data_IF_781930738734
#
_entry.id   IF_781930738734
#
_cell.length_a   1.000
_cell.length_b   1.000
_cell.length_c   1.000
_cell.angle_alpha   90.00
_cell.angle_beta   90.00
_cell.angle_gamma   90.00
#
_symmetry.space_group_name_H-M   'P 1'
#
loop_
_entity.id
_entity.type
_entity.pdbx_description
1 polymer ?
#
# COMPACT_ATOMS: atom_id res chain seq x y z
N UNK A 1 9.77 -1.77 9.01
CA UNK A 1 9.55 -2.01 7.67
C UNK A 1 8.31 -2.12 7.14
N UNK A 2 8.26 -1.49 5.86
CA UNK A 2 7.75 -1.07 5.01
C UNK A 2 6.85 -1.82 3.68
N UNK A 3 5.72 -2.12 3.38
CA UNK A 3 5.30 -3.29 2.51
C UNK A 3 4.52 -1.97 1.69
N UNK A 4 5.26 -2.59 0.50
CA UNK A 4 4.86 -1.70 -0.91
C UNK A 4 3.85 -3.02 -1.93
N UNK A 5 2.51 -2.74 -1.94
CA UNK A 5 1.42 -3.77 -2.52
C UNK A 5 1.47 -3.29 -4.30
N UNK A 6 2.22 -3.49 -5.26
CA UNK A 6 1.80 -2.92 -6.43
C UNK A 6 2.40 -3.91 -7.60
N UNK A 7 1.38 -4.62 -8.30
CA UNK A 7 1.13 -5.42 -10.01
C UNK A 7 2.03 -5.24 -10.24
N UNK A 8 2.37 -4.46 -11.29
CA UNK A 8 3.53 -3.70 -11.85
C UNK A 8 4.50 -3.71 -11.17
N UNK A 9 5.53 -4.16 -11.81
CA UNK A 9 7.33 -4.64 -10.95
C UNK A 9 8.24 -3.33 -11.50
N UNK A 10 7.98 -2.90 -12.23
CA UNK A 10 8.63 -1.13 -12.22
C UNK A 10 8.35 -0.46 -11.75
N UNK A 11 7.06 -0.45 -11.50
CA UNK A 11 6.38 0.66 -10.38
C UNK A 11 7.06 0.28 -8.83
N UNK A 12 6.53 -1.12 -8.63
CA UNK A 12 6.85 -1.83 -6.88
C UNK A 12 8.12 -1.27 -6.87
N UNK A 13 9.11 -1.79 -7.96
CA UNK A 13 11.04 -2.15 -7.72
C UNK A 13 11.29 -0.32 -7.77
N UNK A 14 10.23 0.75 -8.29
CA UNK A 14 11.03 1.80 -8.05
C UNK A 14 10.58 2.26 -6.61
N UNK A 15 8.83 1.94 -6.45
CA UNK A 15 8.98 2.06 -4.93
C UNK A 15 9.86 1.79 -3.85
N UNK A 16 9.97 0.51 -3.46
CA UNK A 16 10.84 -0.33 -2.73
C UNK A 16 12.60 0.61 -2.78
N UNK A 17 12.78 1.04 -4.09
CA UNK A 17 14.46 1.62 -4.13
C UNK A 17 14.38 3.03 -3.57
N UNK A 18 12.62 3.54 -3.57
CA UNK A 18 13.04 4.57 -2.88
C UNK A 18 12.76 4.64 -1.74
N UNK A 19 12.33 3.71 -1.13
CA UNK A 19 12.31 3.62 0.41
C UNK A 19 13.45 3.27 0.89
N UNK A 20 14.46 2.36 0.38
CA UNK A 20 15.40 1.17 0.44
C UNK A 20 16.50 2.58 0.71
N UNK A 21 16.42 3.79 -0.22
CA UNK A 21 17.47 4.59 -0.51
C UNK A 21 17.52 5.90 0.27
N UNK A 22 16.54 5.76 0.88
CA UNK A 22 15.93 7.03 2.20
C UNK A 22 16.36 5.97 3.53
N UNK A 23 17.29 4.84 3.87
CA UNK A 23 17.29 4.53 5.05
C UNK A 23 16.27 3.51 5.66
N UNK A 24 14.61 3.18 5.15
CA UNK A 24 14.18 2.60 5.59
C UNK A 24 14.34 1.07 4.88
N UNK A 25 13.93 -0.14 5.59
CA UNK A 25 13.57 -1.31 4.70
C UNK A 25 12.10 -1.35 4.45
N UNK A 26 12.29 -1.96 3.18
CA UNK A 26 10.79 -1.95 2.57
C UNK A 26 11.12 -3.90 1.45
N UNK A 27 9.83 -4.09 1.32
CA UNK A 27 9.65 -5.12 0.97
C UNK A 27 8.03 -4.80 -0.33
N UNK A 28 8.52 -5.55 -1.51
CA UNK A 28 7.45 -5.50 -2.28
C UNK A 28 6.68 -6.84 -2.68
N UNK A 29 5.48 -6.52 -2.50
CA UNK A 29 4.23 -7.65 -2.96
C UNK A 29 3.38 -7.47 -4.44
N UNK A 30 3.42 -8.55 -5.27
CA UNK A 30 2.37 -7.85 -6.59
C UNK A 30 1.08 -8.41 -6.20
N UNK A 31 0.53 -8.89 -5.47
CA UNK A 31 -0.66 -8.91 -5.30
C UNK A 31 -1.56 -8.68 -3.92
N UNK A 32 -2.60 -8.68 -3.79
CA UNK A 32 -3.38 -8.66 -2.58
C UNK A 32 -3.29 -10.08 -1.79
N UNK A 33 -3.60 -11.12 -2.44
CA UNK A 33 -3.02 -12.47 -1.70
C UNK A 33 -1.87 -12.43 -1.47
N UNK A 34 -0.57 -12.27 -1.76
CA UNK A 34 0.82 -12.74 -1.06
C UNK A 34 0.45 -11.90 -0.05
N UNK A 35 0.25 -10.40 -0.38
CA UNK A 35 0.29 -9.37 1.03
C UNK A 35 -0.72 -9.71 2.00
N UNK A 36 -1.51 -10.73 2.16
CA UNK A 36 -2.40 -10.41 2.68
C UNK A 36 -2.02 -11.97 3.91
N UNK A 37 -1.74 -12.44 3.36
CA UNK A 37 -1.03 -14.27 3.95
C UNK A 37 0.50 -13.93 4.74
N UNK A 38 1.18 -12.95 3.62
CA UNK A 38 2.46 -12.47 4.21
C UNK A 38 2.10 -11.60 6.01
N UNK A 39 0.59 -11.05 6.16
CA UNK A 39 0.64 -10.45 8.00
C UNK A 39 0.00 -11.44 8.41
N UNK A 40 0.43 -13.13 8.38
CA UNK A 40 0.20 -14.01 9.46
C UNK A 40 1.36 -14.31 9.93
N UNK A 41 2.54 -14.27 9.77
CA UNK A 41 3.63 -14.56 9.48
C UNK A 41 4.64 -12.94 10.45
N UNK A 42 4.01 -11.53 9.45
CA UNK A 42 5.22 -10.53 9.96
C UNK A 42 4.20 -9.73 9.77
N UNK A 43 4.68 -8.09 10.44
CA UNK A 43 3.53 -7.06 10.74
C UNK A 43 4.25 -5.85 10.05
N UNK A 44 3.87 -5.04 8.90
CA UNK A 44 5.00 -3.98 8.69
C UNK A 44 4.24 -2.94 9.56
N UNK A 45 5.35 -1.90 9.87
CA UNK A 45 4.75 -0.31 10.28
C UNK A 45 3.92 0.25 9.54
N UNK A 46 4.15 0.34 8.61
CA UNK A 46 3.41 1.05 7.16
C UNK A 46 3.47 0.78 5.56
N UNK A 47 1.96 0.19 4.97
CA UNK A 47 2.26 -0.14 3.96
C UNK A 47 1.67 1.30 2.84
N UNK A 48 1.80 1.00 1.69
CA UNK A 48 1.69 1.42 0.19
C UNK A 48 1.27 0.30 -0.53
N UNK A 49 0.01 0.75 -0.41
CA UNK A 49 -1.04 0.02 -0.97
C UNK A 49 -1.52 0.52 -2.33
N UNK A 50 -1.17 -0.21 -3.40
CA UNK A 50 -2.28 -0.04 -4.92
C UNK A 50 -3.83 -0.01 -4.47
N UNK A 51 -4.61 0.86 -4.94
CA UNK A 51 -6.16 1.08 -5.26
C UNK A 51 -6.14 -0.38 -6.57
N UNK A 52 -5.74 -0.22 -7.22
CA UNK A 52 -5.91 -0.91 -8.60
C UNK A 52 -5.05 -2.10 -8.46
N UNK A 53 -5.71 -3.80 -7.51
CA UNK A 53 -4.72 -4.69 -7.55
C UNK A 53 -5.56 -6.16 -8.65
N UNK A 54 -4.86 -6.76 -9.23
CA UNK A 54 -5.92 -7.96 -9.91
C UNK A 54 -6.48 -8.57 -8.31
N UNK A 55 -7.12 -8.92 -8.48
CA UNK A 55 -8.11 -10.53 -7.52
C UNK A 55 -8.36 -9.88 -6.19
N UNK A 56 -8.26 -9.51 -4.87
CA UNK A 56 -8.20 -8.64 -4.03
C UNK A 56 -7.66 -7.18 -3.97
N UNK A 57 -8.73 -6.31 -4.22
CA UNK A 57 -7.67 -4.85 -4.87
C UNK A 57 -7.98 -4.14 -3.24
N UNK A 58 -7.32 -3.10 -3.30
CA UNK A 58 -6.20 -2.10 -2.63
C UNK A 58 -7.62 -1.98 -1.58
N UNK A 59 -8.52 -1.17 -2.26
CA UNK A 59 -10.27 -1.01 -1.37
C UNK A 59 -10.05 -1.94 -0.08
N UNK A 60 -10.78 -3.16 -0.78
CA UNK A 60 -10.79 -4.49 -0.04
C UNK A 60 -9.90 -4.59 1.22
N UNK A 61 -8.17 -4.82 0.80
CA UNK A 61 -7.56 -4.97 1.84
C UNK A 61 -7.32 -3.90 2.75
N UNK A 62 -7.94 -2.78 2.32
CA UNK A 62 -7.77 -1.55 3.45
C UNK A 62 -9.14 -1.93 4.32
N UNK A 63 -10.40 -2.47 3.46
CA UNK A 63 -11.33 -2.73 4.55
C UNK A 63 -11.20 -3.82 5.83
N UNK A 64 -10.55 -4.81 5.64
CA UNK A 64 -10.02 -5.84 6.23
C UNK A 64 -9.34 -5.68 7.32
N UNK A 65 -8.34 -4.59 6.92
CA UNK A 65 -7.11 -4.27 7.81
C UNK A 65 -8.00 -3.92 8.99
N UNK A 66 -8.59 -2.89 8.95
CA UNK A 66 -9.28 -1.98 9.59
C UNK A 66 -10.41 -2.05 10.58
N UNK A 67 -10.91 -3.92 9.97
CA UNK A 67 -11.91 -4.16 10.50
C UNK A 67 -11.11 -5.24 11.56
N UNK A 68 -9.95 -6.03 11.41
CA UNK A 68 -9.03 -6.80 12.35
C UNK A 68 -8.44 -5.79 13.52
N UNK A 69 -9.13 -6.27 14.36
CA UNK A 69 -7.95 -5.51 15.64
C UNK A 69 -6.27 -5.59 15.40
N UNK A 70 -5.69 -6.49 15.20
CA UNK A 70 -4.26 -6.71 15.51
C UNK A 70 -4.13 -5.89 13.84
N UNK A 71 -5.05 -5.74 13.10
CA UNK A 71 -3.89 -5.18 11.84
C UNK A 71 -4.17 -3.34 12.12
N UNK A 72 -5.19 -2.95 12.89
CA UNK A 72 -5.95 -1.42 12.66
C UNK A 72 -5.36 -1.07 12.74
N UNK A 73 -3.97 -0.41 13.63
CA UNK A 73 -3.00 0.11 14.10
C UNK A 73 -2.40 0.43 13.09
N UNK A 74 -2.09 -0.39 11.69
CA UNK A 74 -0.65 -0.49 10.84
C UNK A 74 -1.39 1.20 9.89
N UNK A 75 0.24 1.45 9.77
CA UNK A 75 -0.42 3.19 8.75
C UNK A 75 -0.64 2.47 7.35
N UNK A 76 -1.80 3.14 6.89
CA UNK A 76 -1.97 2.45 5.31
C UNK A 76 -1.81 4.24 4.50
N UNK A 77 -1.06 3.92 3.27
CA UNK A 77 -0.70 4.94 2.58
C UNK A 77 -1.36 4.17 1.02
N UNK A 78 -2.71 4.94 0.76
CA UNK A 78 -2.95 4.38 -0.51
C UNK A 78 -2.45 4.93 -1.69
N UNK A 79 -2.16 4.14 -2.84
CA UNK A 79 -1.43 4.58 -4.37
C UNK A 79 -2.33 4.63 -5.04
N UNK A 80 -2.72 5.74 -6.28
CA UNK A 80 -3.75 5.76 -6.91
C UNK A 80 -3.39 6.29 -8.00
N UNK A 81 -4.02 5.81 -9.21
CA UNK A 81 -3.66 6.56 -10.58
C UNK A 81 -4.03 8.32 -10.50
N UNK A 82 -3.55 8.76 -11.38
CA UNK A 82 -3.54 10.13 -11.01
C UNK A 82 -5.51 10.25 -12.18
N UNK A 83 -5.99 11.46 -11.18
CA UNK A 83 -6.99 12.01 -11.39
C UNK A 83 -8.26 10.65 -11.35
N UNK A 84 -7.91 9.94 -10.17
CA UNK A 84 -8.74 8.92 -9.51
C UNK A 84 -8.98 9.66 -8.20
N UNK A 85 -9.80 10.76 -8.26
CA UNK A 85 -10.56 11.79 -6.56
C UNK A 85 -11.36 10.47 -5.86
N UNK A 86 -12.08 10.05 -6.88
CA UNK A 86 -13.19 9.26 -6.01
C UNK A 86 -12.62 8.17 -5.01
N UNK A 87 -11.47 7.28 -5.92
CA UNK A 87 -10.95 6.50 -4.90
C UNK A 87 -9.86 7.70 -3.84
N UNK A 88 -9.61 8.77 -3.88
CA UNK A 88 -9.06 9.16 -2.60
C UNK A 88 -9.87 9.57 -1.69
N UNK A 89 -11.12 9.64 -1.90
CA UNK A 89 -12.56 9.76 -0.97
C UNK A 89 -12.46 8.87 -0.46
N UNK A 90 -12.58 7.72 -0.76
CA UNK A 90 -13.20 6.34 -0.52
C UNK A 90 -12.11 5.54 0.34
N UNK A 91 -10.95 5.83 -0.26
CA UNK A 91 -9.75 5.40 0.66
C UNK A 91 -9.70 6.19 1.79
N UNK A 92 -9.66 7.73 2.21
CA UNK A 92 -10.31 8.07 3.28
C UNK A 92 -11.05 7.75 4.44
N UNK A 93 -12.07 7.43 3.63
CA UNK A 93 -13.65 7.17 4.64
C UNK A 93 -13.06 6.04 5.08
N UNK A 94 -12.64 4.87 4.99
CA UNK A 94 -12.41 3.22 4.94
C UNK A 94 -11.09 2.98 5.81
N UNK A 95 -10.46 4.69 6.19
CA UNK A 95 -9.47 4.79 6.95
C UNK A 95 -7.86 4.52 6.75
N UNK A 96 -7.98 4.87 5.45
CA UNK A 96 -6.51 5.27 4.88
C UNK A 96 -6.09 6.29 5.57
N UNK A 97 -4.59 6.48 6.33
CA UNK A 97 -3.90 7.52 6.94
C UNK A 97 -4.01 8.75 5.88
N UNK A 98 -3.26 8.30 4.61
CA UNK A 98 -2.81 9.43 3.35
C UNK A 98 -3.45 8.68 2.37
N UNK A 99 -3.01 9.33 0.96
CA UNK A 99 -2.54 8.39 -0.41
C UNK A 99 -1.67 9.23 -0.99
N UNK A 100 -1.61 9.21 -2.06
CA UNK A 100 -0.74 9.46 -3.33
C UNK A 100 -0.82 9.15 -4.61
N UNK A 101 -0.75 10.15 -5.23
CA UNK A 101 -1.04 9.93 -6.71
C UNK A 101 0.13 9.30 -7.62
N UNK A 102 0.08 8.19 -8.56
CA UNK A 102 1.37 7.00 -9.24
C UNK A 102 0.99 8.31 -10.69
N UNK A 103 2.34 8.37 -11.42
CA UNK A 103 3.42 8.14 -10.99
C UNK A 103 4.17 8.99 -9.68
N UNK A 104 4.66 8.23 -8.64
CA UNK A 104 5.22 9.42 -7.87
C UNK A 104 7.15 9.37 -7.90
N UNK A 105 7.70 10.08 -7.46
CA UNK A 105 9.11 9.90 -7.08
C UNK A 105 9.58 9.90 -5.94
N UNK A 106 11.00 9.54 -5.52
CA UNK A 106 11.85 9.50 -4.53
C UNK A 106 11.35 10.74 -3.37
N UNK A 107 11.34 11.61 -4.18
CA UNK A 107 10.76 12.97 -3.18
C UNK A 107 9.38 12.95 -2.41
N UNK A 108 8.27 12.28 -3.50
CA UNK A 108 7.09 12.48 -2.49
C UNK A 108 7.30 11.28 -1.71
N UNK A 109 8.03 10.01 -1.68
CA UNK A 109 8.05 9.46 -0.67
C UNK A 109 8.82 9.61 0.99
#
# INVERSE_FOLDING_TARGET
MIWCVEDDASIRDIEVYALQSTGFEAKGFEDGTSFWEALRTGRPELVVLDVMLPGIDGMELLRRMRADAALSDILVVMATAKGAEYDKIQSLDLGADDYLVKPFGVMEM
#
